data_IF_196446089873
#
_entry.id   IF_196446089873
#
_cell.length_a   1.000
_cell.length_b   1.000
_cell.length_c   1.000
_cell.angle_alpha   90.00
_cell.angle_beta   90.00
_cell.angle_gamma   90.00
#
_symmetry.space_group_name_H-M   'P 1'
#
loop_
_entity.id
_entity.type
_entity.pdbx_description
1 polymer ?
#
# COMPACT_ATOMS: atom_id res chain seq x y z
N UNK A 1 -12.59 -13.64 -11.22
CA UNK A 1 -11.69 -13.53 -11.59
C UNK A 1 -10.58 -12.70 -12.11
N UNK A 2 -9.30 -12.09 -12.17
CA UNK A 2 -9.41 -10.81 -12.48
C UNK A 2 -8.62 -11.32 -14.10
N UNK A 3 -8.76 -10.46 -14.88
CA UNK A 3 -8.18 -10.43 -16.62
C UNK A 3 -6.93 -10.54 -16.67
N UNK A 4 -6.29 -11.56 -17.45
CA UNK A 4 -5.05 -11.13 -17.57
C UNK A 4 -4.61 -10.26 -18.43
N UNK A 5 -3.79 -8.80 -17.74
CA UNK A 5 -3.22 -8.41 -18.97
C UNK A 5 -2.86 -8.94 -20.36
N UNK A 6 -2.51 -7.91 -21.39
CA UNK A 6 -1.83 -8.43 -22.40
C UNK A 6 -0.57 -7.84 -22.15
N UNK A 7 0.11 -9.33 -23.27
CA UNK A 7 1.61 -9.15 -23.28
C UNK A 7 1.87 -8.19 -24.65
N UNK A 8 2.90 -6.90 -24.30
CA UNK A 8 2.72 -6.19 -24.88
C UNK A 8 4.87 -6.46 -25.44
N UNK A 9 4.75 -6.88 -26.63
CA UNK A 9 6.29 -6.63 -27.06
C UNK A 9 6.33 -4.98 -27.69
N UNK A 10 7.16 -4.44 -26.44
CA UNK A 10 7.54 -2.72 -26.24
C UNK A 10 8.67 -2.65 -27.49
N UNK A 11 9.28 -3.70 -28.04
CA UNK A 11 10.50 -3.13 -29.05
C UNK A 11 9.50 -3.15 -30.39
N UNK A 12 8.28 -3.85 -30.43
CA UNK A 12 7.59 -3.25 -31.79
C UNK A 12 6.79 -2.28 -31.55
N UNK A 13 6.42 -1.95 -30.70
CA UNK A 13 5.53 -0.53 -30.21
C UNK A 13 6.06 0.49 -29.67
N UNK A 14 7.10 0.76 -29.49
CA UNK A 14 7.91 1.39 -28.89
C UNK A 14 7.58 2.46 -29.08
N UNK A 15 8.01 3.08 -30.15
CA UNK A 15 7.34 4.41 -30.41
C UNK A 15 5.61 4.90 -30.46
N UNK A 16 4.61 4.22 -30.78
CA UNK A 16 3.48 4.54 -30.25
C UNK A 16 3.00 4.01 -28.74
N UNK A 17 4.07 3.62 -28.23
CA UNK A 17 3.96 3.48 -26.80
C UNK A 17 4.33 4.71 -25.88
N UNK A 18 5.57 5.56 -26.64
CA UNK A 18 6.51 6.48 -26.39
C UNK A 18 5.86 8.01 -26.78
N UNK A 19 5.02 7.65 -27.72
CA UNK A 19 3.92 8.91 -28.28
C UNK A 19 2.85 9.49 -26.70
N UNK A 20 2.23 7.77 -26.26
CA UNK A 20 0.98 7.82 -25.53
C UNK A 20 1.53 8.43 -24.08
N UNK A 21 3.09 7.81 -23.63
CA UNK A 21 3.73 8.39 -22.41
C UNK A 21 3.66 9.87 -22.55
N UNK A 22 3.81 10.61 -23.68
CA UNK A 22 4.10 12.00 -23.70
C UNK A 22 2.57 12.86 -23.83
N UNK A 23 1.74 12.27 -24.43
CA UNK A 23 0.34 13.15 -24.81
C UNK A 23 -0.38 13.46 -23.62
N UNK A 24 0.45 14.94 -23.93
CA UNK A 24 -0.79 15.83 -23.00
C UNK A 24 -2.12 15.21 -22.37
N UNK A 25 -2.98 15.00 -23.68
CA UNK A 25 -4.24 15.00 -23.33
C UNK A 25 -4.31 13.46 -22.59
N UNK A 26 -3.54 12.40 -22.30
CA UNK A 26 -3.83 11.20 -21.33
C UNK A 26 -3.07 11.89 -19.79
N UNK A 27 -3.04 13.04 -19.32
CA UNK A 27 -2.40 13.51 -18.03
C UNK A 27 -3.41 12.97 -17.22
N UNK A 28 -4.14 13.65 -17.14
CA UNK A 28 -5.54 13.44 -16.16
C UNK A 28 -5.93 11.90 -16.25
N UNK A 29 -6.14 11.12 -17.48
CA UNK A 29 -6.38 9.48 -17.29
C UNK A 29 -4.88 8.53 -16.17
N UNK A 30 -3.96 9.06 -16.72
CA UNK A 30 -2.68 8.63 -15.89
C UNK A 30 -2.12 9.22 -14.50
N UNK A 31 -2.77 10.03 -14.55
CA UNK A 31 -2.71 10.38 -12.94
C UNK A 31 -4.70 9.40 -11.71
N UNK A 32 -5.55 9.28 -12.53
CA UNK A 32 -6.28 8.62 -11.82
C UNK A 32 -5.95 7.57 -11.71
N UNK A 33 -5.43 6.54 -13.03
CA UNK A 33 -5.03 5.11 -12.72
C UNK A 33 -3.79 4.96 -12.14
N UNK A 34 -2.76 5.90 -11.93
CA UNK A 34 -1.26 5.45 -10.61
C UNK A 34 -2.10 6.18 -9.35
N UNK A 35 -2.73 7.31 -9.08
CA UNK A 35 -3.74 7.26 -7.84
C UNK A 35 -4.27 6.42 -7.75
N UNK A 36 -5.35 5.31 -7.94
CA UNK A 36 -5.95 4.66 -7.58
C UNK A 36 -5.56 3.08 -8.13
N UNK A 37 -3.98 2.82 -8.23
CA UNK A 37 -3.32 1.75 -9.11
C UNK A 37 -4.27 0.85 -9.75
N UNK A 38 -4.92 0.99 -10.78
CA UNK A 38 -5.93 0.63 -11.24
C UNK A 38 -5.03 -0.78 -12.54
N UNK A 39 -5.50 -1.84 -12.42
CA UNK A 39 -4.76 -2.74 -13.14
C UNK A 39 -5.55 -2.77 -14.55
N UNK A 40 -5.07 -3.97 -15.53
CA UNK A 40 -5.84 -3.93 -16.65
C UNK A 40 -7.24 -4.13 -17.26
N UNK A 41 -8.17 -4.77 -16.45
CA UNK A 41 -9.19 -5.29 -16.26
C UNK A 41 -10.26 -3.92 -16.37
N UNK A 42 -9.90 -2.92 -15.60
CA UNK A 42 -10.52 -1.30 -15.50
C UNK A 42 -10.21 -0.31 -16.48
N UNK A 43 -8.96 -0.08 -16.58
CA UNK A 43 -7.94 0.34 -17.42
C UNK A 43 -8.50 0.87 -18.97
N UNK A 44 -8.40 -0.58 -19.34
CA UNK A 44 -9.03 -1.15 -20.49
C UNK A 44 -10.09 -0.66 -21.15
N UNK A 45 -11.19 0.25 -19.83
CA UNK A 45 -12.36 0.94 -20.26
C UNK A 45 -12.73 2.06 -20.30
N UNK A 46 -11.34 2.94 -19.53
CA UNK A 46 -11.16 4.57 -19.46
C UNK A 46 -10.64 4.73 -21.01
N UNK A 47 -9.75 3.93 -21.56
CA UNK A 47 -8.97 4.79 -22.42
C UNK A 47 -10.08 5.22 -24.02
N UNK A 48 -9.83 6.35 -23.98
CA UNK A 48 -10.20 7.35 -25.17
C UNK A 48 -10.55 6.27 -26.48
N UNK A 49 -11.73 5.87 -27.60
CA UNK A 49 -11.67 5.37 -28.54
C UNK A 49 -10.50 5.42 -29.56
N UNK A 50 -9.66 6.70 -29.08
CA UNK A 50 -8.54 7.02 -30.67
C UNK A 50 -7.47 6.30 -30.29
N UNK A 51 -7.23 5.69 -28.78
CA UNK A 51 -6.24 5.62 -28.13
C UNK A 51 -6.03 3.59 -28.49
N UNK A 52 -5.38 3.30 -28.78
CA UNK A 52 -5.29 1.32 -28.53
C UNK A 52 -5.09 1.39 -26.93
N UNK A 53 -5.60 1.02 -26.33
CA UNK A 53 -5.61 0.30 -24.89
C UNK A 53 -4.82 -0.63 -24.32
N UNK A 54 -4.38 -1.46 -25.40
CA UNK A 54 -3.30 -1.99 -24.84
C UNK A 54 -1.59 -1.59 -25.30
N UNK A 55 -1.61 -0.36 -26.55
CA UNK A 55 -0.39 0.40 -25.86
C UNK A 55 -0.32 1.48 -24.65
N UNK A 56 -1.42 1.59 -24.57
CA UNK A 56 -2.05 2.77 -23.01
C UNK A 56 -1.17 1.88 -21.76
N UNK A 57 -1.64 0.70 -21.86
CA UNK A 57 -0.76 -0.43 -20.84
C UNK A 57 0.15 -0.32 -21.09
N UNK A 58 0.74 -0.82 -22.16
CA UNK A 58 2.06 -0.51 -22.50
C UNK A 58 2.68 0.68 -21.85
N UNK A 59 2.60 1.95 -22.24
CA UNK A 59 2.80 3.29 -21.76
C UNK A 59 2.54 3.08 -20.24
N UNK A 60 1.60 2.54 -19.43
CA UNK A 60 1.96 2.79 -18.01
C UNK A 60 2.91 1.43 -17.47
N UNK A 61 2.80 0.31 -17.78
CA UNK A 61 4.12 0.00 -17.46
C UNK A 61 5.51 0.71 -17.21
N UNK A 62 5.76 1.08 -19.13
CA UNK A 62 6.91 1.54 -18.72
C UNK A 62 7.02 3.01 -17.85
N UNK A 63 6.16 4.21 -17.90
CA UNK A 63 6.16 4.71 -16.84
C UNK A 63 6.23 4.08 -14.79
N UNK A 64 5.96 2.90 -14.70
CA UNK A 64 5.76 2.41 -13.64
C UNK A 64 7.22 2.23 -13.51
N UNK A 65 7.57 1.32 -14.55
CA UNK A 65 8.97 0.43 -14.60
C UNK A 65 9.93 1.81 -14.11
N UNK A 66 9.86 2.72 -14.79
CA UNK A 66 10.86 4.51 -14.45
C UNK A 66 10.91 4.79 -13.07
N UNK A 67 9.92 4.49 -12.08
CA UNK A 67 9.57 4.78 -10.66
C UNK A 67 10.07 3.28 -10.26
N UNK A 68 10.42 2.46 -10.43
CA UNK A 68 10.71 1.30 -10.26
C UNK A 68 12.20 1.01 -8.81
N UNK A 69 11.41 0.56 -7.75
CA UNK A 69 12.94 0.76 -6.87
C UNK A 69 12.99 -1.25 -6.44
N UNK A 70 13.78 -1.57 -6.14
CA UNK A 70 14.43 -2.81 -5.39
C UNK A 70 15.27 -3.07 -4.17
N UNK A 71 14.74 -3.80 -3.81
CA UNK A 71 14.99 -4.20 -2.19
C UNK A 71 15.49 -5.83 -2.55
N UNK A 72 16.31 -6.08 -1.70
CA UNK A 72 16.86 -7.65 -1.66
C UNK A 72 16.71 -7.78 -0.19
N UNK A 73 16.14 -9.23 0.15
CA UNK A 73 16.44 -10.22 0.99
C UNK A 73 17.01 -11.28 1.16
N UNK A 74 18.35 -11.49 1.43
CA UNK A 74 18.60 -12.94 0.93
C UNK A 74 18.85 -12.84 -0.18
N UNK A 75 18.18 -13.91 -0.63
CA UNK A 75 18.26 -14.38 -2.35
C UNK A 75 17.48 -13.69 -3.02
N UNK A 76 16.18 -13.33 -2.89
CA UNK A 76 15.07 -12.71 -3.16
C UNK A 76 15.27 -11.30 -3.26
N UNK A 77 14.73 -11.00 -4.64
CA UNK A 77 14.52 -9.62 -4.79
C UNK A 77 12.69 -9.10 -5.10
N UNK A 78 12.45 -7.90 -4.52
CA UNK A 78 11.72 -7.47 -4.56
C UNK A 78 11.72 -5.92 -5.42
N UNK A 79 10.30 -5.87 -6.29
CA UNK A 79 10.54 -4.40 -6.92
C UNK A 79 9.30 -4.18 -6.42
N UNK A 80 9.03 -2.37 -6.35
CA UNK A 80 7.83 -1.49 -5.92
C UNK A 80 8.32 -0.49 -6.88
N UNK A 81 7.12 0.16 -6.94
CA UNK A 81 7.14 1.53 -7.50
C UNK A 81 6.12 2.63 -6.46
N UNK A 82 7.04 3.61 -5.98
CA UNK A 82 6.14 5.05 -5.26
C UNK A 82 5.47 5.35 -6.38
N UNK A 83 4.24 5.45 -6.16
CA UNK A 83 3.11 5.99 -6.83
C UNK A 83 2.90 8.03 -6.25
N UNK A 84 2.45 8.61 -6.80
CA UNK A 84 2.40 9.96 -5.74
C UNK A 84 1.54 10.22 -4.77
N UNK A 85 0.64 9.05 -5.07
CA UNK A 85 -0.25 8.51 -3.55
C UNK A 85 -0.02 8.14 -2.73
N UNK A 86 1.54 7.12 -3.11
CA UNK A 86 1.93 6.40 -1.94
C UNK A 86 2.68 7.55 -0.96
N UNK A 87 3.11 8.36 -2.07
CA UNK A 87 4.40 9.46 -1.08
C UNK A 87 3.80 10.27 -0.57
N UNK A 88 2.11 10.72 -0.98
CA UNK A 88 1.21 11.62 -0.13
C UNK A 88 0.69 10.76 0.89
N UNK A 89 0.58 9.76 0.80
CA UNK A 89 0.10 8.89 2.18
C UNK A 89 0.78 8.95 3.70
N UNK A 90 2.78 8.58 2.43
CA UNK A 90 3.52 7.72 3.89
C UNK A 90 4.29 9.54 4.71
N UNK A 91 3.73 10.63 3.88
CA UNK A 91 4.05 12.34 4.32
C UNK A 91 2.93 12.14 5.04
N UNK A 92 1.74 12.28 4.82
CA UNK A 92 0.81 12.00 5.38
C UNK A 92 0.99 11.61 7.26
N UNK A 93 1.15 10.48 7.00
CA UNK A 93 1.78 9.43 7.94
C UNK A 93 2.42 9.92 8.98
N UNK A 94 4.08 10.31 7.95
CA UNK A 94 4.88 10.89 9.04
C UNK A 94 4.57 12.19 9.63
N UNK A 95 3.86 13.14 9.28
CA UNK A 95 3.20 14.32 9.73
C UNK A 95 2.60 13.67 10.83
N UNK A 96 1.91 12.62 11.24
CA UNK A 96 0.29 12.31 12.10
C UNK A 96 1.69 11.40 12.99
N UNK A 97 2.84 10.21 12.51
CA UNK A 97 3.02 9.68 13.32
C UNK A 97 4.58 10.42 14.17
N UNK A 98 5.27 11.31 13.53
CA UNK A 98 6.06 11.27 13.64
C UNK A 98 6.32 12.73 14.29
N UNK A 99 5.15 14.04 14.50
CA UNK A 99 5.07 14.81 15.14
C UNK A 99 4.96 14.41 16.67
N UNK A 100 4.09 13.28 16.71
CA UNK A 100 3.81 12.61 18.33
C UNK A 100 4.89 12.11 18.91
N UNK A 101 6.03 11.01 18.32
CA UNK A 101 6.80 10.50 19.07
C UNK A 101 8.17 11.56 19.03
N UNK A 102 8.24 12.73 18.74
CA UNK A 102 8.89 13.88 19.39
C UNK A 102 8.57 15.08 19.87
N UNK A 103 6.70 14.76 20.14
CA UNK A 103 6.06 15.71 21.25
C UNK A 103 6.50 15.22 22.69
N UNK A 104 7.59 15.94 22.74
CA UNK A 104 7.65 15.67 24.31
C UNK A 104 6.53 16.52 25.11
N UNK A 105 5.66 16.06 25.92
CA UNK A 105 4.71 16.64 26.38
C UNK A 105 3.38 15.93 26.44
N UNK A 106 2.65 15.40 25.33
CA UNK A 106 1.44 14.78 25.90
C UNK A 106 1.53 13.35 26.34
N UNK A 107 2.59 12.71 26.54
CA UNK A 107 2.30 11.77 27.38
C UNK A 107 3.61 11.81 28.80
N UNK A 108 2.99 12.14 30.18
CA UNK A 108 4.18 12.32 30.71
C UNK A 108 5.44 11.16 30.99
N UNK A 109 6.64 11.13 31.27
CA UNK A 109 7.54 9.90 31.21
C UNK A 109 7.21 9.02 32.19
N UNK A 110 6.78 9.15 33.41
CA UNK A 110 5.74 8.40 34.17
C UNK A 110 4.82 7.23 33.79
N UNK A 111 3.65 8.10 32.51
CA UNK A 111 3.11 7.25 31.85
C UNK A 111 2.93 6.11 30.67
N UNK A 112 4.26 6.88 29.99
CA UNK A 112 5.14 6.32 29.02
C UNK A 112 4.71 4.38 28.80
N UNK A 113 5.57 4.33 29.99
CA UNK A 113 5.58 2.91 30.10
C UNK A 113 4.17 2.03 30.05
N UNK A 114 3.16 2.89 31.11
CA UNK A 114 1.59 2.02 31.03
C UNK A 114 0.91 1.91 29.72
N UNK A 115 1.42 3.75 28.69
CA UNK A 115 0.66 3.80 28.12
C UNK A 115 1.31 3.15 26.84
N UNK A 116 2.80 2.39 26.37
CA UNK A 116 3.28 1.54 25.57
C UNK A 116 2.80 -0.10 25.94
N UNK A 117 2.84 0.01 27.15
CA UNK A 117 2.10 -1.61 27.57
C UNK A 117 0.32 -2.00 27.06
N UNK A 118 -0.02 -1.20 27.46
CA UNK A 118 -1.53 -1.13 26.91
C UNK A 118 -1.66 -1.15 25.52
N UNK A 119 -0.66 -0.36 24.36
CA UNK A 119 -0.81 -0.27 22.99
C UNK A 119 -0.22 -1.73 22.60
N UNK A 120 0.29 -2.61 23.06
CA UNK A 120 1.08 -3.35 22.43
C UNK A 120 -0.28 -4.85 23.33
N UNK A 121 -0.73 -4.43 24.27
CA UNK A 121 -1.77 -5.29 24.47
C UNK A 121 -3.19 -5.29 23.91
N UNK A 122 -3.28 -3.98 23.52
CA UNK A 122 -4.60 -3.71 22.60
C UNK A 122 -4.12 -4.03 21.28
N UNK A 123 -3.41 -4.19 20.39
CA UNK A 123 -2.25 -4.58 19.10
C UNK A 123 -2.72 -6.20 19.00
N UNK A 124 -2.41 -6.91 20.47
CA UNK A 124 -2.30 -8.13 20.54
C UNK A 124 -3.30 -8.63 20.12
N UNK A 125 -4.42 -8.40 20.80
CA UNK A 125 -6.09 -8.30 21.16
C UNK A 125 -6.39 -8.41 19.77
N UNK A 126 -6.38 -7.34 19.42
CA UNK A 126 -7.08 -6.73 17.40
C UNK A 126 -6.66 -7.83 16.77
N UNK A 127 -5.18 -8.27 16.82
CA UNK A 127 -4.26 -9.07 15.67
C UNK A 127 -5.05 -10.75 15.93
N UNK A 128 -5.01 -11.08 17.59
CA UNK A 128 -5.83 -12.42 17.34
C UNK A 128 -7.09 -12.56 17.01
N UNK A 129 -8.15 -11.17 17.44
CA UNK A 129 -9.45 -11.37 16.89
C UNK A 129 -9.53 -11.44 15.36
N UNK A 130 -8.67 -10.78 14.52
CA UNK A 130 -8.85 -10.59 12.94
C UNK A 130 -8.41 -12.44 12.84
N UNK A 131 -7.46 -13.34 13.66
CA UNK A 131 -7.60 -14.14 13.41
C UNK A 131 -8.79 -15.31 13.54
N UNK A 132 -9.64 -14.78 14.25
CA UNK A 132 -10.71 -15.37 14.55
C UNK A 132 -10.91 -15.93 16.51
N UNK A 133 -10.14 -14.89 16.87
CA UNK A 133 -10.19 -15.84 18.34
C UNK A 133 -11.52 -14.77 18.70
N UNK A 134 -12.54 -15.32 19.69
CA UNK A 134 -13.84 -15.30 20.35
C UNK A 134 -13.89 -14.51 21.57
N UNK A 135 -12.71 -14.75 22.12
CA UNK A 135 -12.34 -13.80 23.19
C UNK A 135 -13.03 -12.39 23.18
N UNK A 136 -13.71 -12.19 24.11
CA UNK A 136 -13.94 -10.78 24.66
C UNK A 136 -12.68 -9.64 24.75
N UNK A 137 -12.75 -8.31 24.45
CA UNK A 137 -11.34 -7.43 24.49
C UNK A 137 -11.25 -7.17 26.52
N UNK A 138 -12.44 -7.34 27.02
CA UNK A 138 -11.95 -7.37 28.88
C UNK A 138 -11.00 -8.81 29.27
N UNK A 139 -12.06 -9.95 28.92
CA UNK A 139 -11.19 -11.21 29.32
C UNK A 139 -9.64 -11.23 28.83
N UNK A 140 -9.36 -11.22 27.41
CA UNK A 140 -8.03 -10.74 27.04
C UNK A 140 -7.15 -10.16 27.93
N UNK A 141 -7.50 -8.95 27.50
CA UNK A 141 -6.81 -8.40 28.71
C UNK A 141 -6.14 -8.63 30.20
N UNK A 142 -7.43 -9.42 31.07
CA UNK A 142 -7.58 -9.74 31.81
C UNK A 142 -6.15 -11.32 32.06
N UNK A 143 -6.47 -12.03 31.23
CA UNK A 143 -5.54 -13.25 30.69
C UNK A 143 -4.01 -12.53 30.44
N UNK A 144 -3.87 -11.59 29.69
CA UNK A 144 -2.41 -10.84 29.49
C UNK A 144 -1.94 -10.25 30.82
N UNK A 145 -2.40 -9.60 31.54
CA UNK A 145 -2.11 -9.09 32.72
C UNK A 145 -1.68 -10.12 33.80
N UNK A 146 -3.00 -11.18 33.69
CA UNK A 146 -2.23 -12.25 35.21
C UNK A 146 -1.50 -13.57 34.75
N UNK A 147 -1.08 -13.13 33.25
CA UNK A 147 -0.44 -14.63 32.48
C UNK A 147 -0.51 -15.71 32.81
N UNK A 148 -2.41 -15.71 32.50
CA UNK A 148 -3.47 -17.19 32.73
C UNK A 148 -2.95 -17.48 30.78
N UNK A 149 -3.13 -18.64 31.01
CA UNK A 149 -2.96 -19.41 29.49
C UNK A 149 -4.83 -20.07 29.16
N UNK A 150 -4.58 -19.89 28.02
CA UNK A 150 -5.87 -20.17 27.56
C UNK A 150 -6.31 -21.34 28.30
N UNK A 151 -7.60 -21.27 28.61
CA UNK A 151 -8.60 -23.06 28.64
C UNK A 151 -9.31 -23.61 27.43
N UNK A 152 -8.61 -23.70 26.66
CA UNK A 152 -9.51 -24.63 25.75
C UNK A 152 -10.74 -25.86 26.13
N UNK A 153 -11.90 -24.93 26.04
CA UNK A 153 -12.72 -25.86 26.29
C UNK A 153 -12.84 -27.04 24.74
#
# INVERSE_FOLDING_TARGET
MVEKAPIINVNNNFDAIMNLVTDPRLRDLYKKVEDEYLYWDKVKYLVPKDVDAANFWGAIKMRRLMQMQTIKFGSYTFSFALTPFMQSLLHEFDLKMGGSLSANGVIADKDRQVYLVNSIMEEAIASSQMEGASTTRRVAKDMLRKELRPQNK
#
